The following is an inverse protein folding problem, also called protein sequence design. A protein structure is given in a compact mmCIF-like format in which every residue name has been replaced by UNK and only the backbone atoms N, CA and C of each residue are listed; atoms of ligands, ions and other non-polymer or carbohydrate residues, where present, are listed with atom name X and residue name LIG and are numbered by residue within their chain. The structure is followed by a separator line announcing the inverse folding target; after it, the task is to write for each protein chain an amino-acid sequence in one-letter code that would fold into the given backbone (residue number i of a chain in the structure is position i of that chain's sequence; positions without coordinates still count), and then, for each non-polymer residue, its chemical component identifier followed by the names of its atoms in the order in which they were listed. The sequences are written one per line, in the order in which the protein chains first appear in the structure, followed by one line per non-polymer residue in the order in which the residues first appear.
data_IF_659739895110
#
_entry.id   IF_659739895110
#
_cell.length_a   1.000
_cell.length_b   1.000
_cell.length_c   1.000
_cell.angle_alpha   90.00
_cell.angle_beta   90.00
_cell.angle_gamma   90.00
#
_symmetry.space_group_name_H-M   'P 1'
#
loop_
_entity.id
_entity.type
_entity.pdbx_description
1 polymer ?
#
# COMPACT_ATOMS: atom_id res chain seq x y z
N UNK A 1 -17.98 -8.86 -1.46
CA UNK A 1 -18.29 -7.13 -1.08
C UNK A 1 -17.38 -6.90 0.33
N UNK A 2 -18.97 -7.65 1.21
CA UNK A 2 -18.80 -7.37 2.48
C UNK A 2 -17.31 -7.62 3.67
N UNK A 3 -17.30 -8.83 3.01
CA UNK A 3 -15.52 -8.85 3.53
C UNK A 3 -14.58 -8.15 3.21
N UNK A 4 -14.02 -8.29 1.83
CA UNK A 4 -13.30 -7.34 1.06
C UNK A 4 -12.95 -5.87 1.45
N UNK A 5 -14.38 -5.44 1.95
CA UNK A 5 -14.49 -3.75 1.99
C UNK A 5 -14.33 -3.75 3.60
N UNK A 6 -14.74 -4.63 4.48
CA UNK A 6 -14.12 -4.57 5.73
C UNK A 6 -12.59 -4.67 6.06
N UNK A 7 -12.17 -5.71 4.94
CA UNK A 7 -10.86 -6.19 5.10
C UNK A 7 -9.81 -5.19 5.25
N UNK A 8 -10.09 -4.19 3.77
CA UNK A 8 -9.02 -2.92 3.80
C UNK A 8 -8.35 -1.90 4.60
N UNK A 9 -9.51 -1.51 5.84
CA UNK A 9 -9.22 -0.63 7.02
C UNK A 9 -9.08 -1.34 8.05
N UNK A 10 -9.31 -2.97 7.98
CA UNK A 10 -8.68 -3.61 9.18
C UNK A 10 -7.14 -4.30 9.10
N UNK A 11 -7.03 -4.41 7.72
CA UNK A 11 -4.96 -4.48 7.48
C UNK A 11 -4.61 -3.52 7.68
N UNK A 12 -5.11 -2.32 7.06
CA UNK A 12 -4.59 -1.07 7.34
C UNK A 12 -3.75 -0.75 9.16
N UNK A 13 -5.16 -0.96 9.54
CA UNK A 13 -4.63 -0.33 11.41
C UNK A 13 -3.93 -2.24 11.66
N UNK A 14 -4.34 -2.80 11.61
CA UNK A 14 -3.57 -4.27 11.82
C UNK A 14 -1.65 -3.91 11.71
N UNK A 15 -1.90 -3.33 10.35
CA UNK A 15 -0.38 -3.03 10.18
C UNK A 15 0.03 -1.97 10.68
N UNK A 16 -0.62 -1.02 10.96
CA UNK A 16 -0.03 0.68 11.39
C UNK A 16 0.44 -0.25 13.34
N UNK A 17 -0.54 -1.11 13.27
CA UNK A 17 0.20 -1.57 15.08
C UNK A 17 1.46 -2.65 15.06
N UNK A 18 1.87 -2.77 13.80
CA UNK A 18 3.22 -3.72 13.67
C UNK A 18 4.16 -2.89 13.97
N UNK A 19 5.41 -3.21 14.51
CA UNK A 19 6.82 -3.03 14.95
C UNK A 19 7.68 -2.43 13.51
N UNK A 20 7.66 -3.06 12.47
CA UNK A 20 8.90 -2.55 11.87
C UNK A 20 8.06 -1.84 10.25
N UNK A 21 8.58 -1.07 9.81
CA UNK A 21 7.95 -0.28 8.19
C UNK A 21 8.06 -1.39 7.22
N UNK A 22 8.45 -2.55 7.45
CA UNK A 22 8.26 -3.62 6.18
C UNK A 22 7.46 -4.53 6.49
N UNK A 23 6.68 -4.69 7.94
CA UNK A 23 5.61 -4.97 8.35
C UNK A 23 4.23 -4.33 7.86
N UNK A 24 4.33 -3.19 8.15
CA UNK A 24 3.03 -2.30 7.86
C UNK A 24 3.05 -2.20 6.36
N UNK A 25 4.22 -2.49 4.99
CA UNK A 25 4.37 -2.27 3.86
C UNK A 25 3.36 -3.41 3.54
N UNK A 26 3.69 -4.37 3.88
CA UNK A 26 3.25 -5.95 4.20
C UNK A 26 1.50 -5.83 4.18
N UNK A 27 0.94 -5.38 5.21
CA UNK A 27 -0.35 -5.44 5.92
C UNK A 27 -0.95 -4.30 4.65
N UNK A 28 -0.52 -3.49 4.59
CA UNK A 28 -0.77 -2.46 3.40
C UNK A 28 -1.11 -3.14 1.58
N UNK A 29 -0.18 -4.08 1.25
CA UNK A 29 -0.62 -4.81 0.09
C UNK A 29 -1.74 -5.54 0.19
N UNK A 30 -1.54 -6.50 1.05
CA UNK A 30 -2.81 -7.62 1.84
C UNK A 30 -4.25 -6.18 1.67
N UNK A 31 -4.35 -5.14 1.88
CA UNK A 31 -5.50 -4.20 1.76
C UNK A 31 -5.39 -3.91 0.40
N UNK A 32 -4.35 -3.76 -0.51
CA UNK A 32 -4.75 -3.47 -1.52
C UNK A 32 -5.10 -4.92 -2.64
N UNK A 33 -4.55 -5.71 -2.15
CA UNK A 33 -5.40 -7.20 -2.56
C UNK A 33 -7.04 -7.24 -2.07
N UNK A 34 -6.87 -6.34 -1.48
CA UNK A 34 -8.86 -6.30 -0.41
C UNK A 34 -9.69 -5.59 -1.87
N UNK A 35 -9.23 -4.16 -2.26
CA UNK A 35 -9.46 -3.52 -2.95
C UNK A 35 -9.57 -4.08 -4.27
N UNK A 36 -8.40 -4.67 -5.01
CA UNK A 36 -9.03 -5.19 -6.02
C UNK A 36 -9.73 -6.41 -6.19
N UNK A 37 -10.28 -6.70 -4.85
CA UNK A 37 -10.90 -8.21 -4.87
C UNK A 37 -12.55 -7.07 -4.79
N UNK A 38 -12.52 -6.33 -4.03
CA UNK A 38 -13.68 -5.71 -4.32
C UNK A 38 -14.07 -4.81 -5.24
N UNK A 39 -13.21 -3.69 -6.59
CA UNK A 39 -13.54 -3.82 -7.51
C UNK A 39 -13.85 -4.91 -8.20
N UNK A 40 -13.64 -5.70 -8.24
CA UNK A 40 -13.78 -6.86 -9.08
C UNK A 40 -15.56 -7.29 -9.15
N UNK A 41 -15.65 -7.35 -8.05
CA UNK A 41 -17.00 -7.46 -7.17
C UNK A 41 -17.98 -6.51 -7.53
N UNK A 42 -17.38 -5.47 -7.39
CA UNK A 42 -18.16 -4.41 -7.97
C UNK A 42 -18.53 -4.55 -9.50
N UNK A 43 -17.76 -4.66 -10.15
CA UNK A 43 -17.93 -4.90 -11.74
C UNK A 43 -18.55 -6.21 -11.84
N UNK A 44 -18.74 -7.14 -11.14
CA UNK A 44 -19.37 -8.34 -11.28
C UNK A 44 -21.12 -7.75 -10.63
N UNK A 45 -20.94 -7.12 -9.68
CA UNK A 45 -22.53 -6.93 -9.32
C UNK A 45 -23.24 -6.23 -10.39
N UNK A 46 -22.36 -5.12 -10.77
CA UNK A 46 -23.37 -4.23 -11.97
C UNK A 46 -23.38 -4.80 -13.47
N UNK A 47 -22.68 -5.61 -13.74
CA UNK A 47 -23.17 -6.33 -14.46
C UNK A 47 -24.22 -7.34 -14.71
N UNK A 48 -23.96 -8.58 -13.50
CA UNK A 48 -25.10 -9.16 -12.95
C UNK A 48 -26.67 -7.85 -12.79
N UNK A 49 -26.85 -6.53 -12.65
CA UNK A 49 -27.96 -6.11 -12.18
C UNK A 49 -28.19 -5.82 -10.73
N UNK A 50 -27.39 -6.41 -9.96
CA UNK A 50 -27.24 -6.19 -8.26
C UNK A 50 -27.40 -4.87 -7.70
N UNK A 51 -26.68 -3.66 -8.51
CA UNK A 51 -26.85 -2.86 -8.09
C UNK A 51 -27.14 -1.43 -9.34
N UNK A 52 -27.89 -0.83 -9.35
CA UNK A 52 -28.00 0.27 -10.40
C UNK A 52 -26.34 0.75 -11.07
N UNK A 53 -26.82 1.39 -12.06
CA UNK A 53 -25.21 1.64 -12.56
C UNK A 53 -25.32 3.17 -12.32
N UNK A 54 -25.89 4.09 -11.89
CA UNK A 54 -25.48 5.55 -11.41
C UNK A 54 -24.97 5.00 -9.53
N UNK A 55 -25.28 3.59 -8.78
CA UNK A 55 -24.85 3.37 -7.57
C UNK A 55 -23.50 2.95 -7.58
N UNK A 56 -23.50 1.99 -8.73
CA UNK A 56 -21.56 1.64 -9.29
C UNK A 56 -21.18 2.17 -9.72
N UNK A 57 -21.14 3.60 -10.38
CA UNK A 57 -20.24 4.40 -10.91
C UNK A 57 -19.91 5.19 -9.55
N UNK A 58 -20.65 5.75 -8.91
CA UNK A 58 -20.26 6.10 -6.96
C UNK A 58 -19.09 5.40 -6.26
N UNK A 59 -19.50 4.30 -6.15
CA UNK A 59 -18.36 3.04 -5.34
C UNK A 59 -17.34 2.85 -5.62
N UNK A 60 -17.30 2.61 -7.10
CA UNK A 60 -16.38 2.85 -8.01
C UNK A 60 -15.30 3.64 -7.72
N UNK A 61 -15.82 5.18 -8.16
CA UNK A 61 -14.97 6.24 -7.45
C UNK A 61 -14.12 6.58 -6.59
N UNK A 62 -15.04 5.68 -4.91
CA UNK A 62 -14.81 5.43 -4.17
C UNK A 62 -13.47 4.75 -3.82
N UNK A 63 -13.38 3.68 -3.96
CA UNK A 63 -12.51 2.25 -4.17
C UNK A 63 -11.41 2.72 -5.00
N UNK A 64 -11.41 3.39 -6.75
CA UNK A 64 -10.00 3.98 -7.14
C UNK A 64 -9.32 5.05 -6.02
N UNK A 65 -9.97 5.86 -5.30
CA UNK A 65 -9.28 6.61 -4.11
C UNK A 65 -8.86 6.18 -3.18
N UNK A 66 -9.17 5.10 -2.69
CA UNK A 66 -8.62 4.58 -1.47
C UNK A 66 -7.39 3.75 -1.84
N UNK A 67 -7.64 3.31 -3.79
CA UNK A 67 -6.42 2.62 -4.69
C UNK A 67 -5.22 3.21 -4.55
N UNK A 68 -5.48 4.66 -4.61
CA UNK A 68 -4.53 6.02 -5.02
C UNK A 68 -3.99 6.10 -4.01
N UNK A 69 -4.76 6.19 -2.55
CA UNK A 69 -4.01 6.44 -1.04
C UNK A 69 -3.04 5.48 -0.78
N UNK A 70 -3.47 4.74 -1.55
CA UNK A 70 -2.92 3.13 -0.60
C UNK A 70 -1.43 3.05 -1.27
N UNK A 71 -1.47 3.03 -2.73
CA UNK A 71 -0.23 3.36 -3.43
C UNK A 71 0.73 4.32 -2.97
N UNK A 72 0.33 5.69 -3.03
CA UNK A 72 0.71 6.68 -2.50
C UNK A 72 1.69 6.56 -0.84
N UNK A 73 1.13 5.67 -0.22
CA UNK A 73 1.21 5.48 1.12
C UNK A 73 2.40 4.29 1.14
N UNK A 74 2.23 3.35 0.20
CA UNK A 74 3.17 2.39 0.42
C UNK A 74 4.30 2.91 -0.23
N UNK A 75 4.87 3.67 -1.43
CA UNK A 75 5.29 4.10 -2.10
C UNK A 75 6.10 5.34 -1.61
N UNK A 76 5.58 5.87 -0.16
CA UNK A 76 6.19 6.99 0.88
C UNK A 76 7.21 6.10 1.62
N UNK A 77 6.54 5.08 2.26
CA UNK A 77 7.14 4.19 3.21
C UNK A 77 8.19 3.42 2.55
N UNK A 78 8.23 2.49 1.82
CA UNK A 78 9.43 2.10 1.19
C UNK A 78 10.35 3.10 0.55
N UNK A 79 10.38 4.41 -0.34
CA UNK A 79 11.39 5.45 -0.31
C UNK A 79 12.04 5.83 1.04
N UNK A 80 11.27 5.48 2.29
CA UNK A 80 12.09 6.22 3.53
C UNK A 80 13.48 5.28 3.64
N UNK A 81 14.64 6.03 3.96
CA UNK A 81 15.89 5.95 3.72
C UNK A 81 15.86 4.67 5.36
N UNK A 82 16.67 3.70 5.15
CA UNK A 82 16.81 2.87 5.73
C UNK A 82 18.04 2.81 6.97
N UNK A 83 18.72 3.61 6.46
CA UNK A 83 20.13 4.34 7.13
C UNK A 83 21.09 5.52 7.28
N UNK A 84 21.46 6.15 8.13
CA UNK A 84 21.78 7.55 7.88
C UNK A 84 22.67 7.84 6.47
N UNK A 85 23.10 6.79 6.26
CA UNK A 85 24.40 7.13 5.06
C UNK A 85 23.12 7.16 3.68
N UNK A 86 22.64 6.44 3.93
CA UNK A 86 21.47 6.43 2.28
C UNK A 86 20.63 8.32 2.46
N UNK A 87 20.45 8.14 3.40
CA UNK A 87 19.89 10.07 4.11
C UNK A 87 21.28 11.04 3.02
N UNK A 88 22.22 10.62 3.76
CA UNK A 88 23.33 11.55 3.08
C UNK A 88 23.88 11.66 1.93
N UNK A 89 24.01 10.29 1.53
CA UNK A 89 23.83 10.61 -0.31
C UNK A 89 23.17 10.77 -0.73
N UNK A 90 21.79 10.66 -0.45
CA UNK A 90 20.44 11.56 -0.95
C UNK A 90 20.56 12.92 -1.06
N UNK A 91 20.89 13.42 -0.05
CA UNK A 91 21.06 14.81 -0.22
C UNK A 91 22.14 15.76 -0.72
N UNK A 92 23.05 14.71 -1.07
CA UNK A 92 24.46 15.37 -1.80
C UNK A 92 24.75 14.73 -3.28
N UNK A 93 23.44 14.30 -3.40
CA UNK A 93 23.51 13.54 -4.87
C UNK A 93 24.31 12.81 -5.35
N UNK A 94 24.91 11.62 -4.36
CA UNK A 94 26.28 10.93 -4.42
C UNK A 94 25.06 9.32 -4.60
N UNK A 95 25.57 8.42 -5.42
CA UNK A 95 25.39 7.58 -5.62
C UNK A 95 25.80 6.54 -3.85
N UNK A 96 24.73 5.75 -3.59
CA UNK A 96 25.39 5.17 -2.15
C UNK A 96 26.10 3.90 -2.11
N UNK A 97 27.60 4.14 -2.29
CA UNK A 97 28.65 2.99 -1.83
C UNK A 97 27.97 1.79 -1.09
N UNK A 98 27.99 1.13 -2.14
CA UNK A 98 27.57 -0.62 -1.34
C UNK A 98 28.96 -0.45 -0.05
N UNK A 99 28.20 -0.46 1.14
CA UNK A 99 28.66 -1.09 2.24
C UNK A 99 29.82 -2.86 2.17
N UNK A 100 30.57 -2.50 2.07
CA UNK A 100 31.48 -3.71 1.49
C UNK A 100 31.78 -4.54 2.69
N UNK A 101 31.70 -6.26 3.00
CA UNK A 101 32.10 -6.36 4.63
C UNK A 101 33.49 -6.32 4.69
N UNK A 102 34.41 -5.44 4.31
CA UNK A 102 35.96 -5.06 4.54
C UNK A 102 35.56 -3.57 5.68
N UNK A 103 34.15 -2.74 6.06
CA UNK A 103 33.93 -1.96 6.52
C UNK A 103 33.47 -2.11 7.35
N UNK A 104 33.28 -3.61 8.22
CA UNK A 104 33.06 -3.93 10.13
C UNK A 104 33.87 -4.48 10.76
N UNK A 105 34.96 -3.61 10.89
CA UNK A 105 36.07 -3.81 11.65
C UNK A 105 35.62 -4.67 13.25
N UNK A 106 35.78 -5.98 12.67
CA UNK A 106 35.67 -6.82 13.88
C UNK A 106 37.54 -7.30 13.97
#
# INVERSE_FOLDING_TARGET
IRRSAVSVPSNIAEGYGRKTTVDYIRMLYISYGSVCELETQILLAGDLGFIEKGESGTVKKDVTEIERMLKALIKSLENKPSNPWTLFSNLIGEEPKKLTHADTGD
#
